data_IF_727345965402
#
_entry.id   IF_727345965402
#
_cell.length_a   1.000
_cell.length_b   1.000
_cell.length_c   1.000
_cell.angle_alpha   90.00
_cell.angle_beta   90.00
_cell.angle_gamma   90.00
#
_symmetry.space_group_name_H-M   'P 1'
#
loop_
_entity.id
_entity.type
_entity.pdbx_description
1 polymer ?
#
# COMPACT_ATOMS: atom_id res chain seq x y z
N UNK A 1 -4.49 2.53 19.89
CA UNK A 1 -3.24 2.11 19.61
C UNK A 1 -3.26 1.65 17.96
N UNK A 2 -2.06 2.40 17.36
CA UNK A 2 -1.78 2.00 15.89
C UNK A 2 -0.55 0.45 16.15
N UNK A 3 -1.19 -0.57 15.09
CA UNK A 3 -0.36 -1.87 14.81
C UNK A 3 0.01 -1.28 13.22
N UNK A 4 1.22 -1.17 13.37
CA UNK A 4 2.23 -1.72 12.18
C UNK A 4 2.46 -3.25 11.77
N UNK A 5 2.12 -3.66 10.69
CA UNK A 5 2.42 -4.37 10.12
C UNK A 5 3.30 -5.02 8.47
N UNK A 6 4.38 -5.43 8.83
CA UNK A 6 5.94 -5.01 7.63
C UNK A 6 5.51 -6.27 6.71
N UNK A 7 5.34 -6.39 5.31
CA UNK A 7 5.24 -7.88 4.37
C UNK A 7 6.70 -7.53 3.95
N UNK A 8 7.42 -8.57 4.24
CA UNK A 8 8.48 -8.48 3.34
C UNK A 8 9.32 -9.98 3.16
N UNK A 9 10.09 -10.14 2.08
CA UNK A 9 10.57 -10.94 1.81
C UNK A 9 12.12 -10.99 0.83
N UNK A 10 12.56 -11.64 0.91
CA UNK A 10 14.02 -11.38 -0.06
C UNK A 10 13.85 -12.08 -1.75
N UNK A 11 12.82 -12.40 -2.01
CA UNK A 11 12.64 -12.58 -3.39
C UNK A 11 11.53 -11.75 -4.00
N UNK A 12 11.50 -11.82 -5.30
CA UNK A 12 10.69 -11.12 -5.81
C UNK A 12 9.93 -11.99 -6.26
N UNK A 13 8.11 -12.29 -6.34
CA UNK A 13 6.91 -12.57 -7.33
C UNK A 13 6.54 -13.64 -6.03
N UNK A 14 6.99 -13.62 -5.18
CA UNK A 14 6.38 -14.41 -3.96
C UNK A 14 4.99 -14.04 -3.13
N UNK A 15 4.20 -12.98 -4.09
CA UNK A 15 3.04 -13.01 -3.13
C UNK A 15 2.92 -11.38 -2.43
N UNK A 16 3.99 -10.77 -1.62
CA UNK A 16 3.65 -9.89 -0.93
C UNK A 16 2.74 -9.02 -1.18
N UNK A 17 2.13 -8.37 -2.11
CA UNK A 17 1.24 -7.60 -2.75
C UNK A 17 0.10 -8.13 -2.71
N UNK A 18 -0.21 -9.36 -3.06
CA UNK A 18 -1.15 -10.12 -2.95
C UNK A 18 -1.59 -10.03 -1.47
N UNK A 19 -0.58 -10.51 -0.84
CA UNK A 19 -1.32 -10.90 0.89
C UNK A 19 -1.51 -9.35 1.66
N UNK A 20 -0.42 -8.65 1.33
CA UNK A 20 -0.64 -6.89 1.91
C UNK A 20 -2.20 -6.46 1.29
N UNK A 21 -3.08 -7.07 0.20
CA UNK A 21 -3.84 -6.08 -0.39
C UNK A 21 -5.36 -7.02 0.21
N UNK A 22 -4.88 -8.12 -0.13
CA UNK A 22 -5.78 -9.07 0.85
C UNK A 22 -6.34 -8.85 2.12
N UNK A 23 -5.04 -8.93 2.65
CA UNK A 23 -5.26 -8.14 4.35
C UNK A 23 -5.89 -7.33 4.42
N UNK A 24 -5.66 -6.05 3.91
CA UNK A 24 -5.89 -4.89 4.12
C UNK A 24 -7.88 -5.16 4.34
N UNK A 25 -7.96 -6.22 3.12
CA UNK A 25 -9.69 -5.93 2.44
C UNK A 25 -10.27 -6.88 3.90
N UNK A 26 -9.29 -7.88 4.40
CA UNK A 26 -10.06 -8.78 5.55
C UNK A 26 -10.40 -8.21 6.23
N UNK A 27 -9.12 -6.90 7.34
CA UNK A 27 -9.24 -6.16 8.12
C UNK A 27 -10.38 -5.23 8.03
N UNK A 28 -10.43 -4.79 6.78
CA UNK A 28 -11.46 -3.67 6.99
C UNK A 28 -13.02 -4.78 7.28
N UNK A 29 -13.56 -6.17 6.31
CA UNK A 29 -14.19 -6.47 7.36
C UNK A 29 -14.63 -6.79 8.38
N UNK A 30 -13.56 -7.25 8.91
CA UNK A 30 -13.45 -7.24 10.73
C UNK A 30 -13.93 -5.78 11.62
N UNK A 31 -13.86 -4.78 10.47
CA UNK A 31 -14.19 -3.02 11.01
C UNK A 31 -12.83 -2.34 11.19
N UNK A 32 -11.97 -2.84 11.18
CA UNK A 32 -10.33 -2.50 11.77
C UNK A 32 -10.28 -1.30 10.56
N UNK A 33 -9.80 0.20 10.94
CA UNK A 33 -9.36 1.10 10.15
C UNK A 33 -8.10 0.48 9.77
N UNK A 34 -8.04 0.27 8.46
CA UNK A 34 -6.47 -0.05 8.49
C UNK A 34 -6.30 0.61 6.67
N UNK A 35 -5.00 0.83 6.67
CA UNK A 35 -4.02 1.94 5.13
C UNK A 35 -3.24 0.55 4.64
N UNK A 36 -3.21 0.34 4.08
CA UNK A 36 -2.32 -0.20 2.94
C UNK A 36 -1.53 0.51 2.46
N UNK A 37 0.27 0.33 2.00
CA UNK A 37 0.75 1.22 1.74
C UNK A 37 2.04 0.72 0.91
N UNK A 38 2.06 0.89 -0.27
CA UNK A 38 3.05 0.30 -0.93
C UNK A 38 4.15 1.13 -0.87
N UNK A 39 5.41 0.41 -0.83
CA UNK A 39 6.57 0.78 -0.48
C UNK A 39 7.74 0.66 -1.54
N UNK A 40 6.89 0.54 -2.91
CA UNK A 40 7.73 0.15 -4.14
C UNK A 40 7.23 1.32 -5.03
N UNK A 41 8.50 2.25 -4.75
CA UNK A 41 8.52 3.57 -4.99
C UNK A 41 8.49 4.00 -6.65
N UNK A 42 9.32 2.57 -7.37
CA UNK A 42 9.28 2.39 -8.72
C UNK A 42 8.29 2.59 -9.55
N UNK A 43 6.95 1.69 -9.29
CA UNK A 43 5.84 0.93 -9.65
C UNK A 43 5.02 0.61 -8.73
N UNK A 44 3.90 1.24 -8.45
CA UNK A 44 3.10 0.92 -7.39
C UNK A 44 2.30 -0.40 -7.86
N UNK A 45 2.65 -1.31 -7.66
CA UNK A 45 1.74 -2.89 -7.96
C UNK A 45 0.22 -2.88 -7.34
N UNK A 46 0.31 -2.08 -6.25
CA UNK A 46 -0.80 -2.28 -5.06
C UNK A 46 -2.29 -1.96 -5.85
N UNK A 47 -2.09 -0.35 -6.62
CA UNK A 47 -2.96 0.41 -7.20
C UNK A 47 -3.14 -0.53 -8.22
N UNK A 48 -2.43 -1.09 -9.18
CA UNK A 48 -3.08 -2.36 -10.24
C UNK A 48 -3.90 -3.32 -9.51
N UNK A 49 -3.66 -4.22 -8.56
CA UNK A 49 -4.54 -4.83 -7.45
C UNK A 49 -5.69 -3.79 -7.51
N UNK A 50 -5.84 -2.68 -7.10
CA UNK A 50 -7.26 -2.53 -6.70
C UNK A 50 -8.20 -1.44 -7.85
N UNK A 51 -7.33 -1.98 -9.18
CA UNK A 51 -8.08 -1.15 -10.18
C UNK A 51 -7.88 0.42 -10.54
N UNK A 52 -6.95 0.57 -10.03
CA UNK A 52 -6.54 2.38 -9.47
C UNK A 52 -5.76 2.80 -10.62
N UNK A 53 -6.26 3.35 -11.86
CA UNK A 53 -5.46 3.38 -12.94
C UNK A 53 -4.68 4.95 -12.87
N UNK A 54 -4.88 5.77 -12.18
CA UNK A 54 -4.73 7.30 -12.16
C UNK A 54 -4.95 7.85 -10.03
N UNK A 55 -3.48 8.66 -10.21
CA UNK A 55 -3.28 8.82 -8.85
C UNK A 55 -2.53 10.66 -8.99
N UNK A 56 -3.57 11.44 -8.72
CA UNK A 56 -3.06 12.54 -8.77
C UNK A 56 -2.03 13.17 -7.76
N UNK A 57 -2.41 12.60 -6.58
CA UNK A 57 -1.17 12.92 -5.71
C UNK A 57 -0.84 11.21 -5.34
N UNK A 58 0.45 10.69 -5.27
CA UNK A 58 1.40 9.88 -4.44
C UNK A 58 2.31 9.86 -2.95
N UNK A 59 2.84 9.02 -2.52
CA UNK A 59 3.63 8.82 -1.99
C UNK A 59 4.48 9.32 -2.25
N UNK A 60 5.27 9.78 -3.52
CA UNK A 60 6.64 10.01 -3.84
C UNK A 60 6.29 11.40 -4.38
N UNK A 61 5.26 11.85 -4.08
CA UNK A 61 5.21 13.75 -4.54
C UNK A 61 5.36 14.34 -2.80
N UNK A 62 5.24 13.54 -2.34
CA UNK A 62 5.51 13.86 -0.05
C UNK A 62 6.53 13.25 -0.14
N UNK A 63 6.74 12.44 -0.22
CA UNK A 63 8.43 12.75 -0.26
C UNK A 63 9.84 13.49 -0.70
N UNK A 64 8.82 14.15 -2.26
CA UNK A 64 9.30 14.99 -2.45
C UNK A 64 9.66 16.47 -2.09
N UNK A 65 8.57 16.68 -1.04
CA UNK A 65 7.82 17.81 -0.69
C UNK A 65 7.24 18.62 -2.07
N UNK A 66 6.30 17.58 -3.03
CA UNK A 66 5.68 18.36 -3.53
C UNK A 66 3.84 17.98 -3.49
N UNK A 67 4.07 17.87 -2.47
CA UNK A 67 2.46 17.64 -1.59
C UNK A 67 2.35 17.50 0.02
N UNK A 68 1.65 18.10 0.38
CA UNK A 68 1.69 17.65 2.12
C UNK A 68 0.61 16.31 2.24
N UNK A 69 1.18 15.47 3.30
CA UNK A 69 0.48 14.97 3.86
C UNK A 69 -0.44 16.00 5.10
N UNK A 70 -1.77 15.41 4.64
CA UNK A 70 -2.93 16.23 5.70
C UNK A 70 -3.57 14.93 6.75
#
# INVERSE_FOLDING_TARGET
MVRIIGIVSGKGGVGKTVVASNLGVALQKFYKKTAVIDFNLTTSHLSLYFGIHSHPITLNHVLRNEAKLE
#
